data_IF_037316453756
#
_entry.id   IF_037316453756
#
_cell.length_a   1.000
_cell.length_b   1.000
_cell.length_c   1.000
_cell.angle_alpha   90.00
_cell.angle_beta   90.00
_cell.angle_gamma   90.00
#
_symmetry.space_group_name_H-M   'P 1'
#
loop_
_entity.id
_entity.type
_entity.pdbx_description
1 polymer ?
#
# COMPACT_ATOMS: atom_id res chain seq x y z
N UNK A 1 -6.18 -17.33 -10.39
CA UNK A 1 -6.91 -16.22 -12.06
C UNK A 1 -5.76 -16.51 -12.85
N UNK A 2 -5.07 -16.86 -12.75
CA UNK A 2 -3.97 -16.91 -13.93
C UNK A 2 -4.00 -18.25 -14.78
N UNK A 3 -4.34 -19.88 -13.71
CA UNK A 3 -3.95 -20.71 -13.82
C UNK A 3 -5.47 -21.21 -15.05
N UNK A 4 -6.55 -20.23 -15.26
CA UNK A 4 -7.72 -19.93 -16.34
C UNK A 4 -7.44 -19.21 -17.25
N UNK A 5 -6.07 -18.87 -17.55
CA UNK A 5 -6.27 -17.22 -18.58
C UNK A 5 -7.09 -17.92 -19.51
N UNK A 6 -6.38 -19.11 -19.93
CA UNK A 6 -6.37 -19.58 -21.47
C UNK A 6 -8.47 -19.81 -22.02
N UNK A 7 -9.07 -19.92 -20.57
CA UNK A 7 -10.75 -19.75 -20.60
C UNK A 7 -11.70 -18.63 -20.63
N UNK A 8 -10.84 -17.77 -19.57
CA UNK A 8 -11.54 -16.29 -19.25
C UNK A 8 -11.06 -15.43 -19.95
N UNK A 9 -10.28 -15.65 -20.84
CA UNK A 9 -9.32 -14.19 -21.65
C UNK A 9 -8.62 -13.17 -20.42
N UNK A 10 -8.54 -13.27 -19.29
CA UNK A 10 -8.22 -12.52 -18.14
C UNK A 10 -7.27 -12.96 -17.68
N UNK A 11 -6.06 -12.24 -17.71
CA UNK A 11 -4.80 -12.05 -16.95
C UNK A 11 -5.29 -11.34 -15.33
N UNK A 12 -4.40 -11.92 -14.32
CA UNK A 12 -4.07 -10.98 -13.73
C UNK A 12 -2.65 -10.92 -12.79
N UNK A 13 -2.76 -9.42 -12.33
CA UNK A 13 -1.65 -8.97 -11.55
C UNK A 13 -1.89 -8.88 -10.39
N UNK A 14 -0.65 -8.37 -9.00
CA UNK A 14 -0.85 -7.50 -7.94
C UNK A 14 0.22 -6.86 -7.57
N UNK A 15 -0.22 -5.43 -6.89
CA UNK A 15 0.98 -5.04 -5.94
C UNK A 15 0.20 -4.22 -4.97
N UNK A 16 1.74 -4.98 -4.07
CA UNK A 16 1.32 -4.94 -2.53
C UNK A 16 2.39 -4.10 -2.10
N UNK A 17 2.38 -2.90 -1.63
CA UNK A 17 3.27 -1.96 -1.03
C UNK A 17 2.56 -0.93 -0.46
N UNK A 18 3.43 -0.91 0.89
CA UNK A 18 3.05 0.33 2.09
C UNK A 18 3.84 1.60 1.67
N UNK A 19 3.78 2.72 1.48
CA UNK A 19 4.34 3.48 1.08
C UNK A 19 3.75 4.80 2.49
N UNK A 20 5.10 5.34 2.73
CA UNK A 20 4.88 6.46 4.42
C UNK A 20 4.70 7.43 4.10
N UNK A 21 3.33 8.02 4.42
CA UNK A 21 3.11 9.41 4.17
C UNK A 21 4.07 10.41 3.97
N UNK A 22 4.99 10.97 4.81
CA UNK A 22 6.46 11.44 5.13
C UNK A 22 7.72 11.09 4.81
N UNK A 23 8.76 11.39 4.58
CA UNK A 23 10.16 11.05 4.96
C UNK A 23 10.07 10.35 6.42
N UNK A 24 11.05 9.62 6.45
CA UNK A 24 11.30 8.79 7.68
C UNK A 24 12.02 10.04 8.35
N UNK A 25 11.48 9.63 9.89
CA UNK A 25 12.37 11.50 10.46
C UNK A 25 12.47 10.08 11.96
N UNK A 26 13.71 10.80 12.98
CA UNK A 26 14.21 10.62 13.98
C UNK A 26 13.10 10.09 14.74
N UNK A 27 13.24 8.81 15.38
CA UNK A 27 12.00 8.10 16.36
C UNK A 27 13.08 6.68 16.70
N UNK A 28 11.98 5.46 17.16
CA UNK A 28 12.21 4.42 17.45
C UNK A 28 10.92 3.65 16.92
N UNK A 29 10.98 2.09 16.99
CA UNK A 29 10.02 1.30 16.94
C UNK A 29 9.76 0.91 18.31
N UNK A 30 8.69 0.25 19.00
CA UNK A 30 8.68 -0.40 20.05
C UNK A 30 9.45 -2.03 20.26
N UNK A 31 9.24 -2.38 21.73
CA UNK A 31 9.91 -3.40 21.63
C UNK A 31 9.20 -5.16 20.81
N UNK A 32 7.56 -4.77 20.63
CA UNK A 32 6.68 -5.49 19.98
C UNK A 32 6.65 -5.64 18.74
N UNK A 33 7.00 -4.32 18.01
CA UNK A 33 7.30 -4.36 16.36
C UNK A 33 7.85 -5.50 16.41
N UNK A 34 6.72 -6.19 15.01
CA UNK A 34 6.77 -7.14 14.10
C UNK A 34 6.32 -7.17 12.54
N UNK A 35 6.62 -7.78 11.73
CA UNK A 35 5.94 -7.48 10.24
C UNK A 35 5.62 -8.92 9.92
N UNK A 36 4.39 -9.66 9.78
CA UNK A 36 3.20 -11.00 9.03
C UNK A 36 3.92 -11.65 10.76
N UNK A 37 3.66 -11.37 11.35
CA UNK A 37 3.81 -11.98 13.06
C UNK A 37 5.19 -12.43 12.98
N UNK A 38 6.47 -11.98 12.20
CA UNK A 38 7.92 -11.74 13.12
C UNK A 38 8.43 -10.61 13.92
N UNK A 39 8.36 -10.65 14.73
CA UNK A 39 9.06 -10.15 15.52
C UNK A 39 10.53 -9.30 15.40
N UNK A 40 10.79 -8.33 14.69
CA UNK A 40 11.66 -7.25 14.63
C UNK A 40 12.36 -6.73 16.11
N UNK A 41 11.84 -6.16 16.78
CA UNK A 41 11.88 -5.54 18.11
C UNK A 41 11.97 -3.94 17.71
N UNK A 42 12.84 -3.08 19.06
CA UNK A 42 13.01 -2.06 18.77
C UNK A 42 14.21 -1.66 17.94
N UNK A 43 14.21 -0.71 17.40
CA UNK A 43 15.25 -0.24 16.21
C UNK A 43 14.97 1.11 16.38
N UNK A 44 15.95 1.89 16.67
CA UNK A 44 16.19 3.73 17.04
C UNK A 44 16.71 4.02 15.15
N UNK A 45 16.21 4.82 14.82
CA UNK A 45 16.15 5.11 13.45
C UNK A 45 16.39 6.55 13.48
N UNK A 46 17.57 7.00 12.89
CA UNK A 46 17.78 8.49 12.67
C UNK A 46 16.67 9.47 11.45
N UNK A 47 16.67 10.68 11.31
CA UNK A 47 15.79 11.39 10.17
C UNK A 47 16.33 10.68 8.59
N UNK A 48 15.77 10.49 8.02
CA UNK A 48 15.99 9.91 6.50
C UNK A 48 16.47 8.62 6.66
N UNK A 49 16.45 7.32 7.87
CA UNK A 49 17.03 6.37 8.18
C UNK A 49 18.63 6.14 7.85
N UNK A 50 19.10 7.63 8.16
CA UNK A 50 20.68 7.67 7.79
C UNK A 50 21.81 6.65 8.52
N UNK A 51 21.06 6.24 9.64
CA UNK A 51 21.76 5.61 10.41
C UNK A 51 21.67 3.64 9.48
N UNK A 52 20.73 3.48 8.51
CA UNK A 52 20.32 2.78 7.78
C UNK A 52 19.38 1.53 8.46
N UNK A 53 18.75 2.15 9.83
CA UNK A 53 19.17 1.14 10.93
C UNK A 53 17.46 0.22 10.76
N UNK A 54 16.57 0.68 10.33
CA UNK A 54 14.76 0.51 10.31
C UNK A 54 14.43 -0.08 8.99
N UNK A 55 15.65 0.05 7.96
CA UNK A 55 15.62 -0.64 6.57
C UNK A 55 17.03 -1.85 6.63
N UNK A 56 17.90 -1.78 7.52
CA UNK A 56 17.70 -2.92 7.41
C UNK A 56 17.60 -4.27 8.66
N UNK A 57 16.73 -4.12 9.66
CA UNK A 57 16.54 -4.37 10.60
C UNK A 57 15.26 -4.89 9.90
N UNK A 58 14.44 -4.73 9.15
CA UNK A 58 13.07 -5.05 8.19
C UNK A 58 13.88 -6.25 7.16
N UNK A 59 14.84 -5.79 6.32
CA UNK A 59 15.46 -6.48 5.61
C UNK A 59 15.99 -7.91 5.97
N UNK A 60 16.64 -7.54 7.38
CA UNK A 60 17.03 -8.92 8.07
C UNK A 60 16.51 -10.18 8.22
N UNK A 61 15.08 -9.98 8.13
CA UNK A 61 13.72 -10.74 8.42
C UNK A 61 13.24 -11.19 7.20
N UNK A 62 13.54 -10.62 5.78
CA UNK A 62 13.00 -10.50 4.80
C UNK A 62 12.13 -11.94 4.20
N UNK A 63 13.01 -12.86 4.38
CA UNK A 63 13.07 -14.13 3.69
C UNK A 63 11.95 -14.78 4.18
N UNK A 64 11.51 -14.51 5.70
CA UNK A 64 10.54 -15.09 6.65
C UNK A 64 9.53 -14.05 6.41
N UNK A 65 9.92 -13.03 6.62
CA UNK A 65 8.01 -12.36 6.51
C UNK A 65 7.77 -11.92 4.98
N UNK A 66 8.57 -12.25 4.10
CA UNK A 66 8.11 -11.90 2.42
C UNK A 66 8.52 -9.98 2.48
N UNK A 67 8.79 -9.17 2.76
CA UNK A 67 8.54 -8.13 3.03
C UNK A 67 9.74 -7.32 2.74
N UNK A 68 10.13 -6.44 1.92
CA UNK A 68 11.37 -5.98 1.56
C UNK A 68 11.14 -4.06 2.03
N UNK A 69 11.70 -4.19 2.62
CA UNK A 69 11.98 -2.36 3.21
C UNK A 69 13.08 -1.59 2.21
N UNK A 70 12.71 -0.45 1.70
CA UNK A 70 13.55 0.78 0.81
C UNK A 70 12.90 1.93 1.45
N UNK A 71 13.71 2.98 1.03
CA UNK A 71 14.01 3.96 1.15
C UNK A 71 13.33 4.68 -0.47
N UNK A 72 12.07 5.39 -0.62
CA UNK A 72 12.27 5.99 -1.74
C UNK A 72 12.97 7.28 -2.33
N UNK A 73 13.07 7.79 -3.41
CA UNK A 73 13.75 9.36 -4.11
C UNK A 73 12.99 10.62 -3.37
N UNK A 74 11.79 10.51 -2.43
CA UNK A 74 11.49 11.18 -1.45
C UNK A 74 11.88 10.94 -0.11
N UNK A 75 12.80 10.07 0.39
CA UNK A 75 13.41 9.72 1.99
C UNK A 75 12.13 8.83 2.35
N UNK A 76 10.64 8.99 1.59
CA UNK A 76 9.34 7.71 2.10
C UNK A 76 9.95 6.33 2.76
N UNK A 77 9.01 6.10 3.59
CA UNK A 77 9.68 4.51 3.79
C UNK A 77 8.55 3.50 2.53
N UNK A 78 9.19 2.88 2.06
CA UNK A 78 8.67 1.70 1.19
C UNK A 78 8.96 0.08 1.88
N UNK A 79 7.46 0.01 2.13
CA UNK A 79 7.72 -1.84 2.21
C UNK A 79 6.57 -2.37 0.72
N UNK A 80 7.53 -3.70 0.39
CA UNK A 80 6.63 -4.54 -0.81
C UNK A 80 6.84 -5.50 -0.76
N UNK A 81 5.81 -6.15 -0.62
CA UNK A 81 5.83 -7.70 -0.80
C UNK A 81 6.30 -8.35 -2.03
N UNK A 82 7.45 -9.22 -1.99
CA UNK A 82 7.63 -9.74 -3.26
C UNK A 82 6.86 -10.87 -3.57
N UNK A 83 6.45 -11.36 -2.87
CA UNK A 83 5.16 -12.67 -3.06
C UNK A 83 3.70 -12.96 -3.07
N UNK A 84 3.56 -11.22 -2.91
CA UNK A 84 1.82 -10.83 -2.91
C UNK A 84 0.86 -11.11 -1.64
N UNK A 85 1.92 -11.54 -0.76
CA UNK A 85 1.56 -11.59 0.38
C UNK A 85 0.83 -10.24 1.45
N UNK A 86 -0.05 -9.65 2.07
CA UNK A 86 0.01 -8.67 2.66
C UNK A 86 0.92 -8.52 3.81
N UNK A 87 0.56 -7.10 4.15
CA UNK A 87 1.88 -6.42 4.77
C UNK A 87 1.38 -6.17 6.08
N UNK A 88 0.94 -6.83 6.92
CA UNK A 88 0.55 -6.87 8.54
C UNK A 88 1.67 -6.21 9.55
N UNK A 89 1.69 -5.14 10.12
CA UNK A 89 2.81 -4.27 11.15
C UNK A 89 1.95 -4.36 12.27
N UNK A 90 2.60 -5.05 13.60
CA UNK A 90 2.25 -5.55 14.68
C UNK A 90 3.42 -4.63 15.46
N UNK A 91 2.65 -4.01 16.41
CA UNK A 91 3.41 -3.44 17.31
C UNK A 91 3.36 -1.68 17.07
N UNK A 92 4.34 -1.09 17.21
CA UNK A 92 4.52 0.24 16.91
C UNK A 92 5.79 0.03 16.43
N UNK A 93 5.70 1.01 14.80
CA UNK A 93 6.88 0.83 13.91
C UNK A 93 7.16 2.65 14.38
N UNK A 94 6.66 3.05 15.49
CA UNK A 94 7.25 4.89 15.94
C UNK A 94 6.28 5.27 14.15
N UNK A 95 5.44 6.71 14.66
CA UNK A 95 4.56 7.56 13.92
C UNK A 95 5.86 8.48 12.75
N UNK A 96 6.48 8.51 13.56
CA UNK A 96 8.10 8.96 12.42
C UNK A 96 8.62 8.19 11.32
N UNK A 97 8.35 7.01 11.34
CA UNK A 97 8.67 6.35 9.49
C UNK A 97 7.76 6.82 9.45
N UNK A 98 6.77 7.68 8.93
CA UNK A 98 5.83 7.93 7.78
C UNK A 98 4.30 6.73 7.56
N UNK A 99 4.47 5.58 7.90
CA UNK A 99 3.55 4.73 8.39
C UNK A 99 2.66 4.45 9.14
N UNK A 100 0.99 5.13 8.98
CA UNK A 100 -0.09 5.29 10.01
C UNK A 100 -1.00 4.25 10.17
N UNK A 101 -1.54 4.00 11.41
CA UNK A 101 -2.35 3.31 11.87
C UNK A 101 -3.37 2.54 10.40
N UNK A 102 -3.67 2.93 9.73
CA UNK A 102 -4.55 2.33 8.97
C UNK A 102 -3.85 1.97 7.78
N UNK A 103 -2.27 1.98 7.93
CA UNK A 103 -1.47 1.70 6.64
C UNK A 103 -0.73 0.14 7.33
N UNK A 104 -1.25 -0.29 8.84
CA UNK A 104 -0.56 -1.32 9.57
C UNK A 104 -1.00 -2.70 8.60
N UNK A 105 -2.43 -2.47 7.92
CA UNK A 105 -2.40 -3.58 7.78
C UNK A 105 -3.29 -3.56 6.07
N UNK A 106 -1.98 -3.87 5.43
CA UNK A 106 -1.96 -3.93 3.71
C UNK A 106 -2.23 -4.89 2.93
N UNK A 107 -3.62 -5.63 2.02
CA UNK A 107 -3.35 -6.52 1.16
C UNK A 107 -2.71 -6.46 0.26
N UNK A 108 -3.06 -5.40 -0.47
CA UNK A 108 -2.42 -4.70 -1.84
C UNK A 108 -3.46 -4.88 -2.75
N UNK A 109 -3.38 -4.33 -3.98
CA UNK A 109 -4.24 -4.23 -5.43
C UNK A 109 -4.16 -5.34 -6.20
N UNK A 110 -5.33 -5.73 -6.76
CA UNK A 110 -5.29 -6.72 -7.48
C UNK A 110 -5.71 -6.23 -8.98
N UNK A 111 -4.89 -6.36 -9.78
CA UNK A 111 -5.22 -5.98 -11.43
C UNK A 111 -5.64 -6.64 -12.40
N UNK A 112 -6.82 -6.62 -13.16
CA UNK A 112 -7.57 -7.63 -14.12
C UNK A 112 -6.94 -6.70 -15.76
N UNK A 113 -6.24 -7.82 -16.10
CA UNK A 113 -6.28 -7.21 -17.72
C UNK A 113 -6.98 -8.52 -18.50
N UNK A 114 -8.04 -7.77 -19.48
CA UNK A 114 -8.47 -8.75 -20.62
C UNK A 114 -8.14 -7.65 -22.04
N UNK A 115 -7.84 -8.50 -22.81
CA UNK A 115 -7.65 -8.44 -23.99
C UNK A 115 -8.65 -8.10 -25.59
N UNK A 116 -9.65 -8.02 -24.86
CA UNK A 116 -11.19 -8.21 -26.29
C UNK A 116 -11.77 -6.44 -25.68
N UNK A 117 -10.93 -5.75 -24.94
CA UNK A 117 -11.98 -4.06 -24.82
C UNK A 117 -13.11 -4.55 -24.02
N UNK A 118 -13.90 -5.53 -23.71
CA UNK A 118 -15.17 -5.76 -23.06
C UNK A 118 -14.91 -5.80 -21.68
N UNK A 119 -15.53 -5.04 -20.73
CA UNK A 119 -15.71 -5.29 -19.50
C UNK A 119 -15.44 -6.51 -18.29
N UNK A 120 -15.01 -6.11 -17.23
CA UNK A 120 -14.65 -7.41 -16.56
C UNK A 120 -15.81 -7.54 -15.81
N UNK A 121 -16.94 -8.60 -15.79
CA UNK A 121 -17.91 -8.50 -14.91
C UNK A 121 -17.31 -9.45 -14.08
N UNK A 122 -16.91 -8.96 -12.80
CA UNK A 122 -16.88 -9.46 -11.41
C UNK A 122 -17.66 -9.72 -9.89
N UNK A 123 -18.16 -10.92 -10.33
CA UNK A 123 -18.97 -11.46 -9.38
C UNK A 123 -18.25 -12.63 -8.19
N UNK A 124 -18.93 -12.43 -6.94
CA UNK A 124 -18.60 -14.21 -6.21
C UNK A 124 -19.29 -13.70 -4.83
N UNK A 125 -18.57 -14.05 -3.55
CA UNK A 125 -18.82 -13.90 -2.42
C UNK A 125 -17.19 -13.07 -1.87
N UNK A 126 -17.70 -12.45 -0.90
CA UNK A 126 -16.40 -11.60 -0.32
C UNK A 126 -15.91 -10.69 -0.87
N UNK A 127 -16.01 -10.15 -1.63
CA UNK A 127 -14.80 -9.20 -2.43
C UNK A 127 -14.27 -8.43 -1.85
N UNK A 128 -15.27 -7.63 -1.03
CA UNK A 128 -14.30 -6.80 0.08
C UNK A 128 -12.92 -7.07 0.56
N UNK A 129 -12.50 -8.57 0.29
CA UNK A 129 -10.88 -8.72 0.90
C UNK A 129 -10.23 -8.83 -0.82
N UNK A 130 -10.60 -8.03 -1.91
CA UNK A 130 -10.11 -8.77 -3.30
C UNK A 130 -9.93 -7.00 -3.65
N UNK A 131 -11.10 -5.68 -3.26
CA UNK A 131 -10.82 -4.71 -3.74
C UNK A 131 -11.94 -4.69 -4.78
N UNK A 132 -12.53 -5.51 -4.75
CA UNK A 132 -13.85 -5.18 -5.93
C UNK A 132 -14.77 -5.50 -5.13
N UNK A 133 -15.47 -5.46 -4.30
CA UNK A 133 -16.94 -4.88 -3.79
C UNK A 133 -17.43 -3.12 -4.04
N UNK A 134 -19.09 -3.61 -4.22
CA UNK A 134 -19.86 -2.25 -4.26
C UNK A 134 -19.38 -1.17 -3.29
N UNK A 135 -18.80 -1.01 -2.39
CA UNK A 135 -18.67 -0.21 -1.75
C UNK A 135 -17.59 0.54 -2.17
N UNK A 136 -16.24 -0.10 -2.69
CA UNK A 136 -15.32 0.38 -2.88
C UNK A 136 -14.95 0.97 -4.34
N UNK A 137 -14.09 2.09 -4.39
CA UNK A 137 -13.63 2.64 -6.02
C UNK A 137 -12.71 1.87 -6.64
N UNK A 138 -13.05 1.10 -7.41
CA UNK A 138 -12.16 0.74 -8.85
C UNK A 138 -12.61 1.47 -9.92
N UNK A 139 -10.61 1.45 -10.26
CA UNK A 139 -10.89 2.05 -12.06
C UNK A 139 -10.43 1.00 -12.51
N UNK A 140 -11.15 1.21 -14.03
CA UNK A 140 -11.24 0.67 -14.90
C UNK A 140 -11.11 1.35 -16.46
N UNK A 141 -10.50 0.83 -17.57
CA UNK A 141 -10.71 1.72 -18.85
C UNK A 141 -9.81 0.31 -19.80
N UNK A 142 -10.69 0.76 -21.08
CA UNK A 142 -10.04 0.34 -22.26
C UNK A 142 -9.00 1.10 -22.77
N UNK A 143 -8.02 0.82 -23.38
CA UNK A 143 -7.07 1.69 -24.14
C UNK A 143 -6.35 1.34 -25.16
N UNK A 144 -6.57 1.89 -26.16
CA UNK A 144 -6.50 1.63 -27.75
C UNK A 144 -4.92 2.09 -27.80
N UNK A 145 -4.12 0.98 -29.19
CA UNK A 145 -2.85 1.42 -29.81
C UNK A 145 -2.34 2.81 -29.69
N UNK A 146 -3.61 3.55 -30.36
CA UNK A 146 -3.10 4.95 -30.47
C UNK A 146 -3.24 5.62 -28.97
N UNK A 147 -4.22 5.70 -28.31
CA UNK A 147 -3.74 5.65 -27.16
C UNK A 147 -2.35 5.99 -26.29
N UNK A 148 -2.23 4.77 -26.01
CA UNK A 148 -0.63 4.16 -25.75
C UNK A 148 0.36 4.99 -26.24
N UNK A 149 0.22 5.95 -27.32
CA UNK A 149 1.61 6.39 -27.41
C UNK A 149 1.23 8.16 -27.27
N UNK A 150 0.15 8.19 -26.22
CA UNK A 150 0.02 9.53 -25.82
C UNK A 150 0.46 9.93 -24.41
N UNK A 151 0.07 10.84 -23.60
CA UNK A 151 0.72 10.46 -22.24
C UNK A 151 -0.77 10.19 -22.08
N UNK A 152 -0.33 9.32 -21.17
CA UNK A 152 -1.38 8.51 -19.58
C UNK A 152 -1.93 9.61 -18.91
N UNK A 153 -3.31 9.62 -19.07
CA UNK A 153 -3.71 10.36 -17.83
C UNK A 153 -4.08 9.22 -16.91
N UNK A 154 -4.25 10.10 -15.33
CA UNK A 154 -4.31 9.56 -14.06
C UNK A 154 -4.98 8.62 -14.20
N UNK A 155 -6.66 8.40 -14.45
CA UNK A 155 -7.61 7.32 -13.99
C UNK A 155 -6.97 6.16 -15.26
N UNK A 156 -6.66 6.33 -16.47
CA UNK A 156 -5.53 5.17 -17.14
C UNK A 156 -4.53 4.79 -16.29
N UNK A 157 -3.52 5.48 -15.49
CA UNK A 157 -3.05 5.25 -14.93
C UNK A 157 -2.80 4.04 -13.91
N UNK A 158 -3.70 4.46 -13.49
CA UNK A 158 -4.83 4.01 -12.11
C UNK A 158 -5.10 2.52 -12.75
N UNK A 159 -6.47 2.79 -13.56
CA UNK A 159 -6.79 1.23 -14.08
C UNK A 159 -5.41 0.19 -14.37
N UNK A 160 -4.38 0.99 -15.23
CA UNK A 160 -3.18 0.34 -15.46
C UNK A 160 -2.36 -0.42 -14.55
N UNK A 161 -2.75 0.05 -13.25
CA UNK A 161 -1.79 -0.89 -12.20
C UNK A 161 -0.50 0.03 -11.92
N UNK A 162 -0.17 1.62 -12.22
CA UNK A 162 0.64 2.01 -12.27
C UNK A 162 1.06 2.39 -10.59
N UNK A 163 -0.16 2.62 -9.72
CA UNK A 163 -0.62 3.84 -8.47
C UNK A 163 -0.50 2.18 -7.50
N UNK A 164 0.52 1.98 -6.63
CA UNK A 164 0.20 0.84 -5.64
C UNK A 164 -1.03 1.39 -4.37
N UNK A 165 -1.58 2.56 -4.73
CA UNK A 165 -2.63 3.39 -3.57
C UNK A 165 -3.55 3.86 -4.50
N UNK A 166 -4.75 3.92 -4.09
CA UNK A 166 -5.81 4.15 -5.25
C UNK A 166 -5.17 5.77 -5.50
N UNK A 167 -5.56 5.80 -7.04
CA UNK A 167 -4.80 7.44 -7.75
C UNK A 167 -3.76 7.96 -7.33
N UNK A 168 -2.77 7.04 -6.85
CA UNK A 168 -1.31 7.69 -6.34
C UNK A 168 -1.38 8.52 -5.05
N UNK A 169 -2.29 8.74 -4.41
CA UNK A 169 -2.11 9.91 -3.79
C UNK A 169 -2.53 9.48 -2.36
N UNK A 170 -2.24 9.49 -0.77
CA UNK A 170 -3.05 9.47 0.28
C UNK A 170 -3.28 10.10 0.86
N UNK A 171 -4.96 9.82 0.64
CA UNK A 171 -6.21 10.66 0.81
C UNK A 171 -6.61 10.69 2.87
N UNK A 172 -5.95 11.47 3.67
CA UNK A 172 -6.56 11.65 4.96
C UNK A 172 -7.75 12.42 4.80
N UNK A 173 -8.81 11.83 5.33
CA UNK A 173 -10.10 12.76 5.61
C UNK A 173 -10.59 12.06 6.98
N UNK A 174 -11.34 13.33 7.40
CA UNK A 174 -11.35 13.36 8.76
C UNK A 174 -12.53 12.00 9.19
N UNK A 175 -12.07 12.19 10.43
CA UNK A 175 -13.88 11.19 10.70
C UNK A 175 -14.83 10.99 10.73
N UNK A 176 -15.82 10.74 9.07
CA UNK A 176 -17.06 10.10 8.79
C UNK A 176 -18.24 11.07 9.07
N UNK A 177 -17.33 12.65 9.70
CA UNK A 177 -18.17 13.24 9.71
C UNK A 177 -17.88 14.95 9.32
N UNK A 178 -18.32 15.85 9.03
CA UNK A 178 -17.39 17.09 8.37
C UNK A 178 -17.03 17.83 9.41
N UNK A 179 -15.15 17.65 9.65
CA UNK A 179 -14.80 18.13 10.93
C UNK A 179 -12.93 17.72 10.03
N UNK A 180 -12.37 19.12 9.44
CA UNK A 180 -12.24 20.38 8.97
C UNK A 180 -10.92 21.12 8.70
N UNK A 181 -9.85 20.17 9.11
CA UNK A 181 -8.44 20.57 9.23
C UNK A 181 -7.42 18.87 9.28
N UNK A 182 -6.25 19.29 8.97
CA UNK A 182 -5.28 18.04 9.35
C UNK A 182 -4.90 18.03 10.75
N UNK A 183 -5.38 19.33 11.50
CA UNK A 183 -5.30 19.32 12.81
C UNK A 183 -6.23 18.49 13.66
N UNK A 184 -7.49 18.14 13.35
CA UNK A 184 -8.32 17.32 13.68
C UNK A 184 -8.05 15.88 13.36
N UNK A 185 -7.57 15.70 12.40
CA UNK A 185 -7.34 14.19 11.94
C UNK A 185 -6.02 13.90 13.03
N UNK A 186 -4.85 14.49 12.97
CA UNK A 186 -3.82 14.69 14.34
C UNK A 186 -4.04 14.13 15.47
N UNK A 187 -5.30 15.05 15.88
CA UNK A 187 -5.82 15.03 17.13
C UNK A 187 -6.81 13.50 17.62
N UNK A 188 -7.43 12.81 16.45
CA UNK A 188 -8.02 11.35 16.68
C UNK A 188 -6.95 10.25 17.39
N UNK A 189 -7.36 9.29 18.19
CA UNK A 189 -7.11 8.43 18.22
C UNK A 189 -6.60 8.03 17.30
N UNK A 190 -5.86 7.00 17.31
CA UNK A 190 -5.14 5.98 16.24
C UNK A 190 -4.58 6.39 14.98
N UNK A 191 -4.61 8.24 15.02
CA UNK A 191 -3.62 9.09 13.56
C UNK A 191 -2.44 8.70 13.95
N UNK A 192 -1.70 8.02 14.75
CA UNK A 192 -0.49 8.16 15.82
C UNK A 192 0.24 9.77 16.33
N UNK A 193 -0.58 10.48 16.10
CA UNK A 193 -0.40 12.03 16.43
C UNK A 193 -0.77 12.35 17.36
N UNK A 194 -1.74 11.48 17.67
CA UNK A 194 -2.61 11.59 19.38
C UNK A 194 -1.51 11.34 20.99
N UNK A 195 -1.45 12.80 21.35
CA UNK A 195 -0.70 12.64 22.22
C UNK A 195 -1.60 11.85 23.51
#
# INVERSE_FOLDING_TARGET
INRNADKTGVRASFNVQTVGMHSILAGSTDASFAINGVVIGQVDYKDGDENGALVSAINAVKDTTGVQASKDENGKLVLTSADGRGIKIDGSIGVNSGIKAGQMENYGRLSLVKNDGRDIDVGGTNLTAAGFDKSQHISQSSVSLRESKGQINGQIADAMGFNSINGGKFIVSGTGGAAGSIADWMSTKGSGFSS
#
